data_IF_479552981184
#
_entry.id   IF_479552981184
#
_cell.length_a   1.000
_cell.length_b   1.000
_cell.length_c   1.000
_cell.angle_alpha   90.00
_cell.angle_beta   90.00
_cell.angle_gamma   90.00
#
_symmetry.space_group_name_H-M   'P 1'
#
loop_
_entity.id
_entity.type
_entity.pdbx_description
1 polymer ?
#
# COMPACT_ATOMS: atom_id res chain seq x y z
N UNK A 1 6.99 -27.91 12.50
CA UNK A 1 7.20 -27.32 11.44
C UNK A 1 6.44 -26.07 12.12
N UNK A 2 7.70 -24.93 11.29
CA UNK A 2 7.79 -23.48 11.66
C UNK A 2 6.62 -23.17 10.65
N UNK A 3 5.75 -22.09 11.27
CA UNK A 3 4.56 -21.60 10.51
C UNK A 3 5.76 -20.20 9.67
N UNK A 4 5.52 -20.06 8.10
CA UNK A 4 5.75 -19.22 7.54
C UNK A 4 4.91 -18.15 6.93
N UNK A 5 4.93 -16.92 7.83
CA UNK A 5 3.36 -16.09 7.72
C UNK A 5 3.70 -15.14 6.43
N UNK A 6 2.66 -14.49 5.24
CA UNK A 6 3.29 -13.80 4.32
C UNK A 6 2.26 -12.63 4.78
N UNK A 7 3.23 -11.21 3.96
CA UNK A 7 2.64 -10.29 4.58
C UNK A 7 2.31 -9.15 3.32
N UNK A 8 1.19 -8.81 3.07
CA UNK A 8 1.02 -8.22 1.74
C UNK A 8 1.70 -6.80 1.87
N UNK A 9 2.76 -6.16 1.08
CA UNK A 9 3.20 -4.88 1.26
C UNK A 9 2.58 -3.68 -0.05
N UNK A 10 1.59 -2.98 0.56
CA UNK A 10 0.97 -2.35 -0.40
C UNK A 10 1.47 -0.54 -0.44
N UNK A 11 1.33 -0.14 -1.36
CA UNK A 11 1.99 1.38 -1.57
C UNK A 11 1.81 2.02 -3.21
N UNK A 12 2.22 3.09 -3.39
CA UNK A 12 2.16 3.80 -4.76
C UNK A 12 3.71 3.22 -5.02
N UNK A 13 3.93 2.77 -6.05
CA UNK A 13 5.33 2.38 -6.90
C UNK A 13 6.32 3.68 -7.13
N UNK A 14 5.87 4.46 -7.40
CA UNK A 14 6.83 5.62 -8.48
C UNK A 14 7.63 6.58 -7.22
N UNK A 15 6.92 6.56 -6.13
CA UNK A 15 7.31 7.56 -5.01
C UNK A 15 8.10 6.62 -3.88
N UNK A 16 7.46 5.33 -3.75
CA UNK A 16 7.80 4.25 -2.38
C UNK A 16 9.13 3.51 -2.66
N UNK A 17 9.12 3.53 -4.34
CA UNK A 17 9.88 2.28 -4.44
C UNK A 17 11.38 1.70 -3.66
N UNK A 18 12.07 2.50 -2.98
CA UNK A 18 13.00 2.43 -2.50
C UNK A 18 13.08 1.99 -1.12
N UNK A 19 11.50 2.46 -0.52
CA UNK A 19 10.99 2.09 0.78
C UNK A 19 10.14 0.44 0.67
N UNK A 20 9.69 0.67 -0.78
CA UNK A 20 9.13 -1.31 -0.64
C UNK A 20 10.20 -1.78 -0.54
N UNK A 21 11.53 -1.87 -1.59
CA UNK A 21 12.21 -2.57 -1.47
C UNK A 21 13.22 -2.62 0.12
N UNK A 22 13.32 -1.72 1.20
CA UNK A 22 13.72 -1.95 2.42
C UNK A 22 12.65 -2.65 3.11
N UNK A 23 11.38 -2.40 3.19
CA UNK A 23 10.25 -2.79 3.68
C UNK A 23 10.70 -4.86 3.50
N UNK A 24 10.50 -4.93 1.89
CA UNK A 24 10.84 -6.50 1.82
C UNK A 24 11.72 -7.35 2.11
N UNK A 25 13.22 -6.39 1.74
CA UNK A 25 14.12 -7.45 2.31
C UNK A 25 14.33 -7.79 3.71
N UNK A 26 13.33 -6.40 4.54
CA UNK A 26 13.48 -6.42 6.18
C UNK A 26 12.72 -7.84 6.82
N UNK A 27 11.94 -8.10 6.35
CA UNK A 27 10.70 -8.88 6.77
C UNK A 27 11.41 -10.33 5.91
N UNK A 28 11.88 -10.47 4.46
CA UNK A 28 12.73 -11.75 4.33
C UNK A 28 13.42 -12.15 5.34
N UNK A 29 14.40 -11.12 5.73
CA UNK A 29 15.40 -11.57 6.76
C UNK A 29 14.95 -11.75 8.10
N UNK A 30 13.62 -11.32 8.13
CA UNK A 30 13.00 -11.36 9.53
C UNK A 30 12.39 -12.52 9.13
N UNK A 31 12.06 -13.63 8.50
CA UNK A 31 11.45 -14.65 8.09
C UNK A 31 9.88 -15.00 7.58
N UNK A 32 9.65 -13.41 7.70
CA UNK A 32 8.40 -13.68 6.50
C UNK A 32 8.41 -13.27 4.89
N UNK A 33 7.42 -13.86 4.29
CA UNK A 33 7.32 -13.67 3.23
C UNK A 33 6.60 -12.58 2.35
N UNK A 34 7.83 -11.69 1.95
CA UNK A 34 6.75 -10.30 1.81
C UNK A 34 6.30 -10.45 0.13
N UNK A 35 4.86 -9.77 -0.15
CA UNK A 35 4.05 -10.07 -1.11
C UNK A 35 3.45 -8.36 -1.55
N UNK A 36 3.40 -8.47 -2.79
CA UNK A 36 3.18 -7.08 -3.43
C UNK A 36 3.19 -6.84 -4.87
N UNK A 37 3.20 -5.56 -5.33
CA UNK A 37 3.01 -5.01 -6.55
C UNK A 37 4.11 -5.11 -7.55
N UNK A 38 5.46 -5.40 -6.95
CA UNK A 38 6.70 -5.48 -7.85
C UNK A 38 6.33 -6.44 -8.19
N UNK A 39 5.45 -7.97 -8.61
CA UNK A 39 5.37 -8.72 -8.98
C UNK A 39 4.46 -8.62 -10.52
N UNK A 40 3.25 -7.02 -9.91
CA UNK A 40 2.44 -6.85 -10.95
C UNK A 40 2.49 -5.38 -11.37
N UNK A 41 3.50 -4.96 -12.46
CA UNK A 41 4.26 -3.55 -12.66
C UNK A 41 3.06 -2.73 -13.16
N UNK A 42 1.67 -3.13 -13.77
CA UNK A 42 0.68 -2.62 -14.38
C UNK A 42 -0.26 -2.75 -13.49
N UNK A 43 -0.81 -1.50 -12.65
CA UNK A 43 -2.20 -1.75 -12.06
C UNK A 43 -3.39 -1.38 -12.85
N UNK A 44 -4.36 -2.43 -13.03
CA UNK A 44 -5.30 -2.14 -14.18
C UNK A 44 -6.74 -3.17 -13.35
N UNK A 45 -7.58 -3.00 -14.36
CA UNK A 45 -9.00 -3.93 -13.17
C UNK A 45 -8.66 -5.21 -12.68
N UNK A 46 -8.38 -5.97 -13.71
CA UNK A 46 -8.06 -7.15 -13.82
C UNK A 46 -7.07 -7.53 -12.47
N UNK A 47 -6.09 -6.63 -12.99
CA UNK A 47 -4.90 -6.90 -12.04
C UNK A 47 -5.42 -6.58 -10.04
N UNK A 48 -6.30 -5.97 -10.23
CA UNK A 48 -7.07 -5.65 -9.28
C UNK A 48 -7.66 -6.80 -8.53
N UNK A 49 -8.04 -7.86 -9.56
CA UNK A 49 -8.59 -9.03 -8.87
C UNK A 49 -7.86 -9.91 -8.11
N UNK A 50 -7.07 -10.14 -8.85
CA UNK A 50 -5.84 -11.04 -9.12
C UNK A 50 -5.17 -10.42 -7.80
N UNK A 51 -4.80 -9.38 -7.41
CA UNK A 51 -3.97 -8.41 -6.00
C UNK A 51 -5.13 -9.06 -5.04
N UNK A 52 -6.17 -9.07 -4.91
CA UNK A 52 -6.87 -9.42 -3.88
C UNK A 52 -6.58 -11.28 -3.67
N UNK A 53 -6.79 -11.60 -4.77
CA UNK A 53 -6.44 -13.36 -4.70
C UNK A 53 -4.65 -13.51 -3.59
N UNK A 54 -4.38 -12.99 -3.81
CA UNK A 54 -2.56 -12.68 -3.24
C UNK A 54 -3.11 -12.11 -1.87
N UNK A 55 -3.91 -10.93 -1.73
CA UNK A 55 -4.10 -10.69 -0.25
C UNK A 55 -4.99 -11.86 0.80
N UNK A 56 -5.90 -12.40 -0.02
CA UNK A 56 -6.58 -13.11 0.67
C UNK A 56 -5.68 -14.78 1.33
N UNK A 57 -4.39 -14.72 0.68
CA UNK A 57 -3.42 -15.81 0.85
C UNK A 57 -2.67 -14.92 2.20
N UNK A 58 -2.60 -13.63 2.54
CA UNK A 58 -1.49 -13.36 3.01
C UNK A 58 -1.90 -13.05 5.13
N UNK A 59 -1.12 -13.24 5.72
CA UNK A 59 -1.34 -12.96 7.11
C UNK A 59 -1.34 -11.82 7.41
N UNK A 60 -0.57 -10.87 7.21
CA UNK A 60 -0.92 -8.98 7.61
C UNK A 60 -0.93 -8.45 6.44
N UNK A 61 -0.87 -7.12 6.33
CA UNK A 61 -1.02 -6.46 5.59
C UNK A 61 -0.18 -5.12 5.91
N UNK A 62 0.26 -4.70 5.34
CA UNK A 62 1.50 -3.78 5.43
C UNK A 62 1.10 -1.97 4.61
N UNK A 63 0.42 -0.96 4.78
CA UNK A 63 0.39 0.06 3.82
C UNK A 63 1.54 1.31 4.22
N UNK A 64 2.18 1.88 2.87
CA UNK A 64 2.42 2.83 2.93
C UNK A 64 2.40 3.70 2.27
N UNK A 65 2.48 4.88 3.01
CA UNK A 65 1.83 6.18 2.22
C UNK A 65 2.49 7.06 2.43
N UNK A 66 3.24 8.03 1.29
CA UNK A 66 4.17 9.10 0.59
C UNK A 66 3.15 9.91 0.56
N UNK A 67 4.11 10.93 -0.75
CA UNK A 67 3.45 11.84 -1.42
C UNK A 67 2.03 11.83 -2.04
N UNK A 68 1.40 10.64 -2.37
CA UNK A 68 0.81 10.22 -3.98
C UNK A 68 -0.54 9.09 -3.88
N UNK A 69 -1.38 9.61 -3.90
CA UNK A 69 -2.86 8.65 -3.95
C UNK A 69 -2.48 7.83 -4.51
N UNK A 70 -1.64 7.74 -5.53
CA UNK A 70 -1.50 7.09 -7.01
C UNK A 70 -2.30 6.36 -8.46
N UNK A 71 -2.53 5.70 -8.84
CA UNK A 71 -3.38 5.74 -10.23
C UNK A 71 -4.50 4.80 -9.56
N UNK A 72 -5.95 5.21 -10.08
CA UNK A 72 -7.07 5.51 -10.19
C UNK A 72 -7.65 4.27 -10.25
N UNK A 73 -8.93 3.32 -9.44
CA UNK A 73 -9.56 2.33 -10.54
C UNK A 73 -10.96 2.52 -10.90
N UNK A 74 -11.42 2.05 -11.39
CA UNK A 74 -12.66 2.71 -12.33
C UNK A 74 -13.91 3.23 -11.69
N UNK A 75 -13.63 3.15 -10.35
CA UNK A 75 -14.31 4.25 -9.39
C UNK A 75 -14.13 5.24 -8.23
N UNK A 76 -12.48 5.83 -9.59
CA UNK A 76 -12.08 6.80 -9.01
C UNK A 76 -11.26 6.96 -7.82
N UNK A 77 -11.08 5.53 -6.70
CA UNK A 77 -10.70 5.47 -5.69
C UNK A 77 -9.09 4.75 -6.17
N UNK A 78 -8.01 5.19 -5.24
CA UNK A 78 -6.69 4.63 -5.63
C UNK A 78 -7.00 3.03 -5.91
N UNK A 79 -5.64 2.50 -6.37
CA UNK A 79 -5.98 0.80 -6.27
C UNK A 79 -4.53 0.86 -5.06
N UNK A 80 -4.19 1.48 -4.49
CA UNK A 80 -3.85 1.25 -3.17
C UNK A 80 -5.00 1.53 -2.12
N UNK A 81 -5.89 2.21 -2.05
CA UNK A 81 -6.74 2.24 -1.41
C UNK A 81 -7.86 1.23 -1.52
N UNK A 82 -7.66 0.76 -2.38
CA UNK A 82 -8.93 -0.57 -2.82
C UNK A 82 -8.40 -1.57 -2.28
N UNK A 83 -7.07 -2.20 -2.26
CA UNK A 83 -6.41 -2.65 -1.44
C UNK A 83 -6.23 -3.46 0.02
N UNK A 84 -6.40 -1.75 0.66
CA UNK A 84 -6.73 -1.34 1.95
C UNK A 84 -8.05 -1.48 2.38
N UNK A 85 -8.76 -1.70 1.40
CA UNK A 85 -10.52 -1.94 1.95
C UNK A 85 -10.47 -3.46 2.17
N UNK A 86 -9.95 -3.85 0.51
CA UNK A 86 -9.99 -4.95 0.89
C UNK A 86 -9.56 -5.81 1.98
N UNK A 87 -8.54 -5.70 2.37
CA UNK A 87 -7.89 -6.15 3.60
C UNK A 87 -8.57 -6.22 4.44
N UNK A 88 -8.58 -5.08 5.20
CA UNK A 88 -9.83 -4.80 5.95
C UNK A 88 -10.83 -5.52 5.51
N UNK A 89 -11.71 -5.76 4.51
CA UNK A 89 -12.91 -6.64 4.51
C UNK A 89 -12.52 -8.38 5.05
N UNK A 90 -11.52 -8.33 5.04
CA UNK A 90 -10.68 -9.77 5.13
C UNK A 90 -10.67 -9.77 6.77
N UNK A 91 -10.55 -8.51 7.43
CA UNK A 91 -10.03 -8.81 8.71
C UNK A 91 -8.33 -9.12 8.91
N UNK A 92 -7.71 -8.84 7.89
CA UNK A 92 -6.41 -8.98 8.23
C UNK A 92 -6.05 -7.98 9.14
N UNK A 93 -4.65 -8.40 10.35
CA UNK A 93 -4.13 -7.07 10.91
C UNK A 93 -3.55 -6.02 9.71
N UNK A 94 -3.44 -4.92 10.26
CA UNK A 94 -3.02 -3.97 9.45
C UNK A 94 -2.18 -2.91 9.76
N UNK A 95 -0.93 -2.87 9.46
CA UNK A 95 0.32 -1.93 10.09
C UNK A 95 0.11 -0.98 8.94
N UNK A 96 0.18 0.51 9.29
CA UNK A 96 -0.04 1.80 8.31
C UNK A 96 1.19 2.47 8.77
N UNK A 97 2.32 2.81 7.58
CA UNK A 97 3.48 3.65 7.91
C UNK A 97 2.88 4.98 7.02
N UNK A 98 3.31 6.31 7.68
CA UNK A 98 2.79 7.20 7.13
C UNK A 98 3.93 8.06 6.92
N UNK A 99 4.39 8.84 6.14
CA UNK A 99 5.55 10.41 6.53
C UNK A 99 5.46 10.67 7.36
N UNK A 100 6.23 11.16 8.35
CA UNK A 100 6.54 12.04 9.36
C UNK A 100 6.81 13.27 8.64
N UNK A 101 7.05 13.72 7.78
CA UNK A 101 7.17 15.07 7.26
C UNK A 101 6.82 15.11 6.20
N UNK A 102 5.05 14.97 6.01
CA UNK A 102 5.05 15.23 4.22
C UNK A 102 5.35 16.55 3.54
N UNK A 103 5.57 17.59 4.36
CA UNK A 103 6.29 19.19 3.86
C UNK A 103 7.76 18.94 3.03
N UNK A 104 8.04 18.00 3.48
CA UNK A 104 9.35 17.90 2.97
C UNK A 104 9.38 16.80 1.97
N UNK A 105 8.51 15.95 1.59
CA UNK A 105 8.75 15.53 0.32
C UNK A 105 9.04 16.11 -1.09
N UNK A 106 9.53 15.69 -2.17
CA UNK A 106 9.97 16.72 -2.94
C UNK A 106 8.80 16.45 -3.77
N UNK A 107 8.29 17.65 -4.71
CA UNK A 107 7.41 17.59 -5.73
C UNK A 107 6.91 16.26 -6.37
N UNK A 108 8.31 15.75 -6.90
CA UNK A 108 8.84 14.74 -7.94
C UNK A 108 7.84 13.37 -7.89
N UNK A 109 7.58 13.32 -6.02
CA UNK A 109 7.15 12.35 -5.40
C UNK A 109 5.80 12.61 -5.03
N UNK A 110 4.96 13.89 -5.26
CA UNK A 110 3.71 13.76 -4.59
C UNK A 110 2.54 13.85 -6.25
N UNK A 111 1.52 13.88 -6.00
CA UNK A 111 0.31 14.21 -7.00
C UNK A 111 0.50 15.22 -7.77
N UNK A 112 0.24 15.71 -8.93
CA UNK A 112 0.50 17.30 -9.58
C UNK A 112 -0.95 17.16 -9.28
N UNK A 113 -2.13 16.59 -9.40
CA UNK A 113 -3.60 17.01 -9.09
C UNK A 113 -4.32 16.98 -7.91
N UNK A 114 -4.99 18.17 -7.32
CA UNK A 114 -5.25 18.66 -6.22
C UNK A 114 -6.59 17.94 -5.54
N UNK A 115 -7.28 17.26 -6.80
CA UNK A 115 -8.46 16.39 -6.42
C UNK A 115 -7.72 15.30 -5.77
N UNK A 116 -6.60 14.49 -6.28
CA UNK A 116 -5.80 13.35 -6.41
C UNK A 116 -5.23 13.89 -4.50
N UNK A 117 -4.99 14.77 -4.16
CA UNK A 117 -4.40 15.77 -3.12
C UNK A 117 -4.94 15.26 -1.90
N UNK A 118 -6.56 16.03 -2.55
CA UNK A 118 -7.40 15.99 -1.34
C UNK A 118 -7.75 14.56 -0.99
N UNK A 119 -7.93 13.14 -1.64
CA UNK A 119 -8.23 12.18 -1.55
C UNK A 119 -6.95 11.19 -0.65
N UNK A 120 -5.81 11.88 -1.26
CA UNK A 120 -4.34 11.13 -0.23
C UNK A 120 -4.64 11.84 1.29
N UNK A 121 -4.95 13.22 1.88
CA UNK A 121 -5.36 13.47 2.63
C UNK A 121 -6.39 12.71 3.38
N UNK A 122 -7.33 12.50 2.68
CA UNK A 122 -8.46 11.83 3.55
C UNK A 122 -8.36 10.23 3.95
N UNK A 123 -7.55 9.77 2.72
CA UNK A 123 -7.15 8.22 2.74
C UNK A 123 -6.11 8.13 4.16
N UNK A 124 -5.30 9.43 4.53
CA UNK A 124 -4.27 8.94 5.50
C UNK A 124 -4.82 9.49 6.45
N UNK A 125 -5.71 10.27 7.01
CA UNK A 125 -6.94 10.67 8.17
C UNK A 125 -7.33 9.05 8.57
N UNK A 126 -7.91 8.43 7.62
CA UNK A 126 -8.59 7.17 7.65
C UNK A 126 -7.72 5.93 8.51
N UNK A 127 -6.38 5.88 7.72
CA UNK A 127 -5.24 5.47 8.74
C UNK A 127 -4.46 5.82 9.83
N UNK A 128 -5.10 7.14 10.31
CA UNK A 128 -4.18 7.22 11.75
C UNK A 128 -5.48 6.49 12.78
N UNK A 129 -4.47 6.07 13.55
CA UNK A 129 -5.39 5.60 15.00
C UNK A 129 -6.23 6.41 15.74
N UNK A 130 -6.80 6.44 16.39
CA UNK A 130 -8.09 7.02 17.04
C UNK A 130 -7.22 7.61 17.98
N UNK A 131 -7.05 8.82 18.23
CA UNK A 131 -6.27 9.63 19.57
C UNK A 131 -7.07 9.25 20.79
#
# INVERSE_FOLDING_TARGET
>A
METIYQVFVSSTYADLKDERRQVSETLAKAGFVPAGMELFPAADQQQLEFIQRVIDRCDYYVVMVGGRYGSLADDRISFTEREYEYALSKGLPVLAFLHGSPEAIPVGKTDENRAKARKLKAFETGLQPDA
#
